data_IF_322022401674
#
_entry.id   IF_322022401674
#
_cell.length_a   1.000
_cell.length_b   1.000
_cell.length_c   1.000
_cell.angle_alpha   90.00
_cell.angle_beta   90.00
_cell.angle_gamma   90.00
#
_symmetry.space_group_name_H-M   'P 1'
#
loop_
_entity.id
_entity.type
_entity.pdbx_description
1 polymer ?
#
# COMPACT_ATOMS: atom_id res chain seq x y z
N UNK A 1 -28.72 60.26 -56.39
CA UNK A 1 -27.78 60.92 -55.47
C UNK A 1 -28.13 59.81 -53.70
N UNK A 2 -27.16 59.62 -53.34
CA UNK A 2 -27.02 58.77 -51.80
C UNK A 2 -26.62 57.20 -52.28
N UNK A 3 -25.54 57.01 -52.33
CA UNK A 3 -25.33 55.25 -52.05
C UNK A 3 -25.27 54.89 -51.07
N UNK A 4 -25.70 53.94 -50.56
CA UNK A 4 -25.94 52.77 -50.12
C UNK A 4 -24.62 51.48 -49.61
N UNK A 5 -23.61 51.65 -49.11
CA UNK A 5 -22.99 50.73 -49.46
C UNK A 5 -23.40 49.19 -48.51
N UNK A 6 -23.27 47.83 -49.16
CA UNK A 6 -23.87 46.49 -48.20
C UNK A 6 -22.88 46.21 -48.19
N UNK A 7 -21.98 46.06 -46.57
CA UNK A 7 -21.71 44.94 -46.10
C UNK A 7 -21.75 44.20 -45.94
N UNK A 8 -21.10 43.17 -47.18
CA UNK A 8 -20.68 41.44 -47.14
C UNK A 8 -20.73 41.19 -45.74
N UNK A 9 -20.91 40.75 -44.81
CA UNK A 9 -20.24 39.57 -43.59
C UNK A 9 -20.17 38.41 -44.29
N UNK A 10 -19.14 37.89 -44.69
CA UNK A 10 -18.82 36.23 -44.52
C UNK A 10 -18.10 35.82 -43.02
N UNK A 11 -19.51 35.11 -42.65
CA UNK A 11 -19.02 34.10 -41.82
C UNK A 11 -18.47 32.85 -42.10
N UNK A 12 -16.99 33.00 -41.74
CA UNK A 12 -16.50 31.92 -42.09
C UNK A 12 -16.63 31.12 -40.65
N UNK A 13 -17.47 29.61 -40.67
CA UNK A 13 -17.67 28.64 -40.30
C UNK A 13 -16.44 27.96 -39.76
N UNK A 14 -15.21 28.35 -38.71
CA UNK A 14 -14.26 27.48 -38.31
C UNK A 14 -15.25 26.77 -37.50
N UNK A 15 -15.37 25.20 -38.31
CA UNK A 15 -15.47 23.94 -37.34
C UNK A 15 -13.93 23.82 -36.38
N UNK A 16 -14.22 24.96 -35.81
CA UNK A 16 -13.16 24.13 -34.60
C UNK A 16 -13.63 22.71 -33.96
N UNK A 17 -12.80 21.85 -34.23
CA UNK A 17 -12.48 20.75 -33.32
C UNK A 17 -12.16 21.16 -32.29
N UNK A 18 -12.67 21.19 -30.82
CA UNK A 18 -11.95 21.34 -29.73
C UNK A 18 -11.61 19.94 -29.25
N UNK A 19 -10.48 19.78 -29.60
CA UNK A 19 -9.78 18.66 -29.15
C UNK A 19 -9.63 19.02 -27.79
N UNK A 20 -10.23 18.34 -26.78
CA UNK A 20 -10.59 18.25 -25.40
C UNK A 20 -9.16 17.48 -25.24
N UNK A 21 -8.08 18.69 -24.69
CA UNK A 21 -6.79 17.84 -24.04
C UNK A 21 -6.92 17.28 -22.97
N UNK A 22 -7.79 16.28 -22.95
CA UNK A 22 -7.60 15.24 -21.41
C UNK A 22 -6.30 14.84 -20.98
N UNK A 23 -5.53 16.26 -20.98
CA UNK A 23 -4.32 16.27 -20.22
C UNK A 23 -4.77 17.15 -19.26
N UNK A 24 -5.66 17.38 -18.48
CA UNK A 24 -5.27 17.94 -16.94
C UNK A 24 -3.97 17.60 -16.61
N UNK A 25 -2.96 18.36 -16.81
CA UNK A 25 -1.49 18.05 -16.40
C UNK A 25 -1.59 18.98 -14.78
N UNK A 26 -2.51 18.22 -13.83
CA UNK A 26 -2.09 18.33 -12.38
C UNK A 26 -1.24 18.94 -12.20
N UNK A 27 -0.69 19.82 -11.75
CA UNK A 27 0.42 20.90 -11.71
C UNK A 27 1.57 19.82 -10.70
N UNK A 28 2.66 19.01 -11.46
CA UNK A 28 3.41 17.62 -10.35
C UNK A 28 4.00 18.32 -8.93
N UNK A 29 3.57 19.63 -8.93
CA UNK A 29 4.26 20.13 -7.00
C UNK A 29 3.41 19.61 -6.31
N UNK A 30 1.40 19.90 -6.28
CA UNK A 30 0.71 19.65 -5.33
C UNK A 30 0.08 18.72 -5.48
N UNK A 31 0.05 18.09 -3.59
CA UNK A 31 -0.90 17.09 -3.55
C UNK A 31 -2.53 17.37 -3.99
N UNK A 32 -3.38 16.70 -4.22
CA UNK A 32 -4.86 16.75 -4.52
C UNK A 32 -4.91 17.25 -3.00
N UNK A 33 -6.02 18.52 -3.20
CA UNK A 33 -6.55 18.53 -1.57
C UNK A 33 -7.68 17.60 -1.45
N UNK A 34 -8.14 16.45 -0.59
CA UNK A 34 -9.55 15.69 -0.26
C UNK A 34 -10.16 15.31 1.01
N UNK A 35 -10.93 16.01 1.22
CA UNK A 35 -11.35 16.39 2.97
C UNK A 35 -12.69 14.86 3.09
N UNK A 36 -12.48 14.41 3.97
CA UNK A 36 -13.56 13.19 4.53
C UNK A 36 -14.29 13.69 5.25
N UNK A 37 -15.23 13.36 4.75
CA UNK A 37 -16.84 13.43 5.43
C UNK A 37 -16.59 12.91 6.90
N UNK A 38 -17.36 13.12 8.28
CA UNK A 38 -17.88 12.33 9.05
C UNK A 38 -19.26 11.98 9.42
N UNK A 39 -19.59 10.68 9.84
CA UNK A 39 -21.00 10.52 10.31
C UNK A 39 -20.89 10.95 11.67
N UNK A 40 -22.25 11.91 11.92
CA UNK A 40 -22.36 12.69 13.05
C UNK A 40 -22.68 11.27 14.51
N UNK A 41 -21.61 11.22 15.65
CA UNK A 41 -21.94 10.43 16.79
C UNK A 41 -23.46 9.95 17.08
N UNK A 42 -23.52 8.71 17.69
CA UNK A 42 -24.58 8.17 17.67
C UNK A 42 -25.84 8.99 18.61
N UNK A 43 -25.44 9.36 19.89
CA UNK A 43 -26.13 10.39 20.13
C UNK A 43 -26.58 11.64 20.04
N UNK A 44 -25.84 12.38 19.55
CA UNK A 44 -26.21 13.07 17.90
C UNK A 44 -26.82 13.04 16.99
N UNK A 45 -27.58 12.03 16.13
CA UNK A 45 -28.74 11.69 15.76
C UNK A 45 -29.86 11.10 16.57
N UNK A 46 -31.59 11.68 15.44
CA UNK A 46 -32.21 11.19 15.76
C UNK A 46 -32.72 10.20 16.55
N UNK A 47 -33.44 10.26 17.57
CA UNK A 47 -33.76 8.90 18.11
C UNK A 47 -34.68 7.81 17.34
N UNK A 48 -35.39 8.53 16.29
CA UNK A 48 -35.77 7.41 15.20
C UNK A 48 -34.56 7.26 14.15
N UNK A 49 -33.64 7.29 14.30
CA UNK A 49 -32.82 7.56 12.42
C UNK A 49 -32.01 6.06 12.58
N UNK A 50 -32.44 5.08 11.62
CA UNK A 50 -32.28 4.10 11.24
C UNK A 50 -30.26 3.49 11.65
N UNK A 51 -29.67 4.67 11.55
CA UNK A 51 -28.11 4.67 11.81
C UNK A 51 -27.68 4.45 13.05
N UNK A 52 -28.48 5.44 13.76
CA UNK A 52 -28.58 5.79 15.59
C UNK A 52 -27.87 4.63 15.99
N UNK A 53 -29.01 2.79 16.07
CA UNK A 53 -28.17 1.94 16.32
C UNK A 53 -27.18 0.78 16.34
N UNK A 54 -26.49 1.31 14.99
CA UNK A 54 -25.86 0.52 13.71
C UNK A 54 -24.26 1.62 14.31
N UNK A 55 -24.56 2.81 14.40
CA UNK A 55 -23.26 3.83 15.02
C UNK A 55 -23.11 3.23 16.40
N UNK A 56 -24.17 3.14 17.44
CA UNK A 56 -24.04 2.87 18.63
C UNK A 56 -23.34 1.25 18.93
N UNK A 57 -24.13 0.66 18.49
CA UNK A 57 -22.96 -0.80 17.81
C UNK A 57 -21.60 -0.96 17.54
N UNK A 58 -21.36 0.15 16.74
CA UNK A 58 -20.01 0.19 16.60
C UNK A 58 -19.50 1.33 17.25
N UNK A 59 -19.70 1.82 17.64
CA UNK A 59 -19.00 2.63 19.05
C UNK A 59 -18.63 1.61 20.00
N UNK A 60 -19.51 1.19 20.57
CA UNK A 60 -19.06 -0.23 21.44
C UNK A 60 -18.04 -1.12 20.93
N UNK A 61 -18.14 -1.41 19.55
CA UNK A 61 -17.21 -2.51 19.22
C UNK A 61 -15.62 -1.91 19.08
N UNK A 62 -15.85 -0.63 18.96
CA UNK A 62 -14.57 0.29 18.48
C UNK A 62 -13.83 0.21 19.95
N UNK A 63 -14.75 0.45 21.06
CA UNK A 63 -13.90 0.78 22.88
C UNK A 63 -13.78 -0.44 22.98
N UNK A 64 -14.14 -1.96 22.62
CA UNK A 64 -13.77 -3.25 23.03
C UNK A 64 -12.70 -3.94 22.27
N UNK A 65 -12.16 -3.38 20.84
CA UNK A 65 -11.30 -3.52 19.95
C UNK A 65 -9.84 -2.66 20.72
N UNK A 66 -10.19 -1.93 20.90
CA UNK A 66 -9.14 -0.78 21.47
C UNK A 66 -8.60 -1.08 22.85
N UNK A 67 -9.48 -1.43 23.86
CA UNK A 67 -8.47 -2.75 24.65
C UNK A 67 -7.47 -3.48 24.39
N UNK A 68 -6.96 -4.02 23.12
CA UNK A 68 -6.36 -5.26 22.24
C UNK A 68 -5.65 -4.26 21.26
N UNK A 69 -5.89 -3.17 20.86
CA UNK A 69 -5.46 -2.65 19.73
C UNK A 69 -3.73 -1.54 20.17
N UNK A 70 -3.01 -1.75 19.74
CA UNK A 70 -1.85 -0.76 19.44
C UNK A 70 -1.85 -0.66 17.89
N UNK A 71 -2.21 0.50 17.65
CA UNK A 71 -2.66 1.07 16.07
C UNK A 71 -3.81 1.92 16.67
N UNK A 72 -4.35 1.61 14.65
CA UNK A 72 -5.20 2.93 14.28
C UNK A 72 -6.36 1.93 13.64
N UNK A 73 -7.65 2.47 13.68
CA UNK A 73 -8.92 1.30 12.74
C UNK A 73 -9.74 2.82 12.01
N UNK A 74 -10.22 2.17 11.15
CA UNK A 74 -10.88 3.50 10.18
C UNK A 74 -12.01 2.02 10.09
N UNK A 75 -13.49 2.82 9.26
CA UNK A 75 -14.74 2.16 8.46
C UNK A 75 -14.70 3.58 8.33
N UNK A 76 -14.92 3.51 6.65
CA UNK A 76 -15.41 4.37 6.06
C UNK A 76 -16.34 3.82 4.50
N UNK A 77 -17.14 4.89 4.43
CA UNK A 77 -18.33 4.44 3.50
C UNK A 77 -18.20 5.62 2.09
N UNK A 78 -17.50 5.21 1.04
CA UNK A 78 -16.57 6.36 -0.02
C UNK A 78 -15.84 6.78 0.98
N UNK A 79 -16.04 8.35 0.73
CA UNK A 79 -15.15 9.32 1.54
C UNK A 79 -15.96 9.96 2.95
N UNK A 80 -16.93 8.93 3.18
CA UNK A 80 -17.78 9.44 4.79
C UNK A 80 -17.03 8.44 5.95
N UNK A 81 -15.96 8.95 6.64
CA UNK A 81 -15.84 8.34 7.68
C UNK A 81 -16.86 8.09 8.60
N UNK A 82 -17.20 6.82 9.34
CA UNK A 82 -18.07 6.20 10.20
C UNK A 82 -17.44 6.06 11.65
N UNK A 83 -15.98 4.99 11.39
CA UNK A 83 -15.68 5.29 12.97
C UNK A 83 -14.24 5.15 12.94
N UNK A 84 -13.31 5.86 13.37
CA UNK A 84 -11.85 6.37 13.31
C UNK A 84 -11.04 6.00 15.12
N UNK A 85 -10.10 5.48 15.59
CA UNK A 85 -9.87 5.06 16.44
C UNK A 85 -8.41 5.10 16.39
N UNK A 86 -7.70 5.64 17.69
CA UNK A 86 -6.09 5.54 17.07
C UNK A 86 -5.90 4.87 19.16
N UNK A 87 -4.84 3.93 19.31
CA UNK A 87 -4.91 3.45 20.48
C UNK A 87 -3.66 3.02 20.75
N UNK A 88 -2.97 3.16 21.93
CA UNK A 88 -1.32 3.02 22.79
C UNK A 88 -0.36 3.61 22.27
N UNK A 89 0.82 3.23 21.65
CA UNK A 89 1.91 4.00 21.81
C UNK A 89 2.83 3.29 20.78
N UNK A 90 3.87 4.37 20.01
CA UNK A 90 4.59 4.25 18.86
C UNK A 90 5.79 3.03 18.89
N UNK A 91 6.08 3.42 20.75
CA UNK A 91 7.06 2.49 20.80
C UNK A 91 6.70 1.99 22.56
N UNK A 92 6.17 0.49 22.43
CA UNK A 92 5.91 -0.21 23.64
C UNK A 92 6.88 -0.44 24.57
N UNK A 93 8.41 -0.62 24.03
CA UNK A 93 9.89 -0.69 25.05
C UNK A 93 10.61 0.50 24.47
N UNK A 94 11.37 1.12 25.21
CA UNK A 94 12.81 1.62 24.75
C UNK A 94 14.10 0.37 25.29
N UNK A 95 13.94 -0.61 25.52
CA UNK A 95 15.04 -1.33 25.66
C UNK A 95 14.80 -2.90 24.85
N UNK A 96 15.85 -2.79 23.74
CA UNK A 96 15.94 -3.92 22.75
C UNK A 96 15.98 -5.01 22.94
N UNK A 97 16.70 -5.45 24.57
CA UNK A 97 16.88 -6.53 25.24
C UNK A 97 15.78 -7.16 25.72
N UNK A 98 14.51 -6.94 25.62
CA UNK A 98 13.23 -7.05 26.43
C UNK A 98 12.55 -8.56 26.03
N UNK A 99 13.52 -9.44 26.44
CA UNK A 99 13.46 -10.72 26.88
C UNK A 99 12.70 -11.07 28.23
N UNK A 100 10.82 -10.28 28.44
CA UNK A 100 10.14 -10.42 29.57
C UNK A 100 9.34 -11.01 29.26
N UNK A 101 8.29 -12.04 29.29
CA UNK A 101 6.89 -12.21 29.83
C UNK A 101 6.07 -11.15 29.87
N UNK A 102 6.05 -9.68 29.53
CA UNK A 102 5.48 -8.49 29.62
C UNK A 102 3.92 -8.76 28.43
N UNK A 103 2.97 -9.17 29.26
CA UNK A 103 1.45 -9.60 29.08
C UNK A 103 0.78 -7.87 28.23
N UNK A 104 0.08 -7.54 26.72
CA UNK A 104 -0.30 -6.69 26.70
C UNK A 104 -1.07 -5.94 28.41
N UNK A 105 -1.61 -6.42 28.71
CA UNK A 105 -2.29 -5.39 30.34
C UNK A 105 -0.67 -5.19 31.27
N UNK A 106 -0.07 -5.80 31.08
CA UNK A 106 1.34 -4.88 31.68
C UNK A 106 2.03 -3.69 31.08
N UNK A 107 1.66 -3.39 29.89
CA UNK A 107 2.28 -2.56 28.59
C UNK A 107 0.84 -0.99 29.12
N UNK A 108 -0.23 -1.50 29.59
CA UNK A 108 -1.44 -0.60 29.85
C UNK A 108 -1.07 0.13 31.00
N UNK A 109 0.03 -0.68 32.01
CA UNK A 109 -0.22 -0.19 33.64
C UNK A 109 1.19 1.10 33.30
N UNK A 110 2.05 1.03 32.23
CA UNK A 110 3.14 1.61 32.42
C UNK A 110 2.92 3.10 31.91
N UNK A 111 2.92 4.64 32.78
CA UNK A 111 3.43 5.81 32.09
C UNK A 111 3.97 5.79 30.76
N UNK A 112 3.23 6.33 29.97
CA UNK A 112 4.55 6.94 28.65
C UNK A 112 3.92 8.21 28.42
N UNK A 113 5.25 9.05 28.19
CA UNK A 113 4.70 10.01 27.39
C UNK A 113 4.16 10.34 25.96
N UNK A 114 3.22 11.54 26.39
CA UNK A 114 2.71 11.67 25.44
C UNK A 114 2.72 11.84 24.41
N UNK A 115 3.82 11.80 23.84
CA UNK A 115 4.79 12.46 22.40
C UNK A 115 4.84 11.23 22.18
N UNK A 116 5.02 9.58 22.51
CA UNK A 116 4.54 8.59 22.31
C UNK A 116 3.79 7.84 22.13
N UNK A 117 2.44 8.41 22.47
CA UNK A 117 1.18 8.09 21.46
C UNK A 117 0.75 7.80 20.99
N UNK A 118 0.07 7.10 20.17
CA UNK A 118 -0.42 6.68 18.68
C UNK A 118 -1.73 7.87 18.26
N UNK A 119 -1.35 8.61 17.10
CA UNK A 119 -2.95 9.15 16.95
C UNK A 119 -3.14 8.80 15.49
N UNK A 120 -4.21 9.00 14.82
CA UNK A 120 -4.58 9.70 13.85
C UNK A 120 -3.90 9.37 12.27
N UNK A 121 -3.16 10.15 12.97
CA UNK A 121 -1.57 10.62 11.66
C UNK A 121 -0.86 9.91 11.49
N UNK A 122 -0.57 9.18 12.82
CA UNK A 122 0.56 7.66 13.01
C UNK A 122 0.60 6.90 11.69
N UNK A 123 1.99 7.08 11.21
CA UNK A 123 2.24 5.91 9.93
C UNK A 123 2.89 4.98 10.47
N UNK A 124 2.37 3.78 9.69
CA UNK A 124 3.04 2.44 9.79
C UNK A 124 3.32 1.75 8.88
N UNK A 125 4.52 1.27 8.96
CA UNK A 125 4.41 0.27 7.61
C UNK A 125 3.52 -0.98 7.25
N UNK A 126 2.98 -0.19 6.05
CA UNK A 126 1.83 -1.33 5.47
C UNK A 126 2.53 -2.72 4.96
N UNK A 127 3.55 -3.10 4.95
CA UNK A 127 4.22 -4.04 4.97
C UNK A 127 3.40 -4.75 3.42
N UNK A 128 2.58 -5.98 3.30
CA UNK A 128 2.34 -6.02 1.93
C UNK A 128 0.74 -5.49 1.21
N UNK A 129 0.15 -4.87 2.35
CA UNK A 129 -0.51 -3.90 1.89
C UNK A 129 0.11 -2.75 0.63
N UNK A 130 1.14 -2.44 0.56
CA UNK A 130 1.83 -1.71 -0.33
C UNK A 130 2.18 -2.31 -1.71
N UNK A 131 1.69 -3.55 -1.84
CA UNK A 131 1.76 -4.05 -3.25
C UNK A 131 0.44 -3.20 -4.27
N UNK A 132 -0.78 -2.89 -3.68
CA UNK A 132 -1.55 -2.24 -4.67
C UNK A 132 -0.94 -1.04 -5.04
N UNK A 133 0.07 -0.68 -4.77
CA UNK A 133 0.43 0.97 -5.10
C UNK A 133 1.62 0.15 -6.34
N UNK A 134 2.72 -0.60 -6.30
CA UNK A 134 3.35 -1.36 -6.81
C UNK A 134 2.84 -1.88 -8.21
N UNK A 135 1.02 -2.21 -8.06
CA UNK A 135 0.20 -2.97 -9.09
C UNK A 135 -0.24 -1.86 -9.96
N UNK A 136 -0.67 -0.76 -9.06
CA UNK A 136 -0.96 0.66 -9.34
C UNK A 136 0.03 0.89 -10.55
N UNK A 137 0.68 1.53 -10.24
CA UNK A 137 2.18 1.95 -10.68
C UNK A 137 2.23 1.23 -12.14
N UNK A 138 2.22 -0.45 -11.99
CA UNK A 138 2.75 -1.07 -13.57
C UNK A 138 1.37 -1.07 -14.13
N UNK A 139 -0.05 -1.15 -13.70
CA UNK A 139 -0.91 -0.86 -14.83
C UNK A 139 -1.28 0.61 -15.45
N UNK A 140 -0.47 1.87 -14.51
CA UNK A 140 -0.35 3.02 -14.76
C UNK A 140 0.46 3.24 -16.50
N UNK A 141 1.94 2.58 -16.43
CA UNK A 141 2.67 2.33 -17.59
C UNK A 141 2.00 1.64 -18.52
N UNK A 142 0.76 0.24 -18.26
CA UNK A 142 0.32 0.02 -19.42
C UNK A 142 -0.71 0.88 -20.22
N UNK A 143 -1.78 1.61 -18.95
CA UNK A 143 -2.40 2.40 -19.70
C UNK A 143 -2.06 3.52 -20.61
N UNK A 144 -0.78 3.86 -19.81
CA UNK A 144 0.15 5.02 -20.95
C UNK A 144 0.75 4.28 -22.00
N UNK A 145 0.65 2.86 -22.66
CA UNK A 145 1.16 2.53 -23.17
C UNK A 145 2.68 2.39 -23.47
N UNK A 146 3.73 2.20 -22.24
CA UNK A 146 4.74 2.36 -22.06
C UNK A 146 5.52 0.96 -21.65
N UNK A 147 4.40 0.40 -21.01
CA UNK A 147 4.86 -1.37 -20.71
C UNK A 147 3.19 -2.32 -21.35
N UNK A 148 3.72 -3.53 -21.67
CA UNK A 148 2.84 -4.34 -21.64
C UNK A 148 2.72 -5.50 -20.63
N UNK A 149 1.25 -6.00 -20.14
CA UNK A 149 1.07 -7.30 -19.39
C UNK A 149 2.17 -8.53 -19.87
N UNK A 150 2.25 -8.46 -21.16
CA UNK A 150 2.51 -9.63 -21.45
C UNK A 150 4.01 -9.06 -22.01
N UNK A 151 4.54 -8.46 -21.89
CA UNK A 151 6.23 -8.15 -22.14
C UNK A 151 6.53 -8.90 -20.87
N UNK A 152 8.04 -9.54 -21.26
CA UNK A 152 8.85 -10.64 -20.45
C UNK A 152 9.94 -9.71 -19.57
N UNK A 153 10.39 -10.24 -18.84
CA UNK A 153 11.54 -9.99 -17.66
C UNK A 153 13.33 -9.49 -18.35
N UNK A 154 12.90 -10.43 -19.59
CA UNK A 154 13.95 -10.36 -20.19
C UNK A 154 14.06 -8.97 -21.08
N UNK A 155 13.41 -8.34 -21.46
CA UNK A 155 13.12 -7.06 -22.12
C UNK A 155 13.95 -5.84 -20.81
N UNK A 156 13.63 -6.13 -19.56
CA UNK A 156 14.20 -4.89 -19.11
C UNK A 156 15.44 -5.77 -18.44
N UNK A 157 15.76 -6.64 -17.74
CA UNK A 157 16.62 -7.37 -17.15
C UNK A 157 16.91 -8.60 -18.12
N UNK A 158 17.80 -8.96 -19.62
CA UNK A 158 18.23 -9.68 -20.13
C UNK A 158 19.57 -10.89 -18.96
N UNK A 159 20.14 -10.53 -18.25
CA UNK A 159 21.00 -11.20 -17.41
C UNK A 159 20.18 -12.28 -16.30
N UNK A 160 18.93 -12.02 -15.87
CA UNK A 160 18.23 -12.81 -15.03
C UNK A 160 17.74 -13.96 -15.76
N UNK A 161 17.55 -15.06 -14.79
CA UNK A 161 17.13 -16.80 -15.84
C UNK A 161 15.85 -16.80 -15.94
N UNK A 162 14.84 -15.97 -15.61
CA UNK A 162 13.65 -15.93 -15.83
C UNK A 162 13.00 -15.73 -17.43
N UNK A 163 14.04 -15.69 -18.22
CA UNK A 163 13.89 -14.83 -19.65
C UNK A 163 12.26 -14.75 -19.95
N UNK A 164 11.38 -15.77 -20.11
CA UNK A 164 9.90 -16.26 -20.40
C UNK A 164 9.22 -15.62 -19.51
N UNK A 165 9.57 -15.37 -17.85
CA UNK A 165 8.38 -14.52 -17.14
C UNK A 165 7.66 -13.16 -17.22
N UNK A 166 6.57 -13.15 -17.64
CA UNK A 166 5.73 -12.17 -18.30
C UNK A 166 5.34 -11.02 -16.75
N UNK A 167 5.41 -9.64 -16.91
CA UNK A 167 4.73 -9.33 -16.12
C UNK A 167 3.27 -9.28 -15.34
N UNK A 168 2.52 -9.50 -16.12
CA UNK A 168 1.32 -10.58 -15.73
C UNK A 168 1.39 -11.96 -14.56
N UNK A 169 2.42 -12.35 -15.03
CA UNK A 169 2.99 -13.52 -13.85
C UNK A 169 3.33 -13.13 -12.93
N UNK A 170 4.18 -11.86 -12.39
CA UNK A 170 4.57 -11.33 -11.67
C UNK A 170 3.32 -10.79 -10.69
N UNK A 171 2.31 -10.26 -11.50
CA UNK A 171 1.57 -9.68 -10.64
C UNK A 171 0.76 -10.13 -9.96
N UNK A 172 0.40 -11.87 -10.45
CA UNK A 172 -0.25 -12.72 -10.29
C UNK A 172 0.26 -13.54 -9.21
N UNK A 173 1.74 -13.61 -8.90
CA UNK A 173 2.26 -14.88 -8.16
C UNK A 173 2.20 -15.89 -9.07
N UNK A 174 2.37 -15.86 -10.15
CA UNK A 174 2.07 -17.31 -11.45
C UNK A 174 3.78 -17.71 -11.60
N UNK A 175 4.76 -16.97 -11.06
CA UNK A 175 6.05 -16.68 -11.94
C UNK A 175 6.84 -17.82 -12.25
N UNK A 176 7.00 -18.06 -10.79
CA UNK A 176 7.80 -19.63 -10.47
C UNK A 176 9.11 -18.64 -9.76
N UNK A 177 9.30 -17.85 -9.73
CA UNK A 177 10.46 -16.94 -9.26
C UNK A 177 10.49 -17.38 -7.70
N UNK A 178 11.60 -17.91 -7.01
CA UNK A 178 11.74 -18.42 -5.53
C UNK A 178 11.73 -16.55 -4.86
N UNK A 179 11.58 -16.84 -3.25
CA UNK A 179 11.78 -15.99 -2.42
C UNK A 179 13.12 -15.59 -1.83
N UNK A 180 13.08 -14.04 -1.85
CA UNK A 180 14.31 -13.37 -2.16
C UNK A 180 14.97 -13.23 -0.88
N UNK A 181 14.13 -13.53 0.31
CA UNK A 181 14.49 -13.75 1.80
C UNK A 181 15.31 -14.75 2.32
N UNK A 182 15.35 -15.86 1.22
CA UNK A 182 16.19 -17.12 1.24
C UNK A 182 17.84 -16.59 0.40
N UNK A 183 18.08 -15.55 -0.24
CA UNK A 183 18.88 -15.16 -0.95
C UNK A 183 20.10 -14.78 -0.40
N UNK A 184 21.70 -15.20 -1.05
CA UNK A 184 22.35 -14.89 -0.34
C UNK A 184 22.77 -13.34 -0.78
N UNK A 185 22.72 -12.12 0.34
CA UNK A 185 23.46 -10.82 0.05
C UNK A 185 24.82 -10.37 0.57
N UNK A 186 25.36 -11.66 1.00
CA UNK A 186 26.62 -11.72 1.55
C UNK A 186 27.69 -10.74 0.44
N UNK A 187 27.67 -10.73 -0.59
CA UNK A 187 28.62 -9.94 -1.40
C UNK A 187 28.10 -8.33 -1.07
N UNK A 188 27.22 -8.19 -0.76
CA UNK A 188 27.00 -6.62 0.04
C UNK A 188 27.56 -6.02 1.62
N UNK A 189 27.92 -5.38 1.73
CA UNK A 189 28.07 -5.00 3.45
C UNK A 189 27.14 -5.06 4.35
N UNK A 190 27.35 -5.91 4.79
CA UNK A 190 26.48 -6.30 6.41
C UNK A 190 25.73 -5.25 7.28
N UNK A 191 25.86 -4.49 6.94
CA UNK A 191 25.85 -2.84 7.45
C UNK A 191 25.02 -1.99 6.56
N UNK A 192 24.79 -2.12 5.58
CA UNK A 192 24.03 -1.57 4.61
C UNK A 192 22.61 -2.06 4.25
N UNK A 193 21.44 -1.37 4.12
CA UNK A 193 20.43 -1.84 3.18
C UNK A 193 20.68 -2.01 1.53
N UNK A 194 19.81 -3.18 1.68
CA UNK A 194 19.53 -3.75 0.30
C UNK A 194 18.68 -2.79 -0.42
N UNK A 195 18.89 -2.31 -1.87
CA UNK A 195 18.05 -1.90 -2.84
C UNK A 195 17.60 -3.36 -3.98
N UNK A 196 16.49 -2.12 -4.37
CA UNK A 196 15.99 -3.07 -5.45
C UNK A 196 17.11 -3.53 -6.28
N UNK A 197 17.66 -2.51 -6.86
CA UNK A 197 19.53 -2.96 -8.07
C UNK A 197 20.36 -3.75 -7.41
N UNK A 198 20.38 -3.56 -6.05
CA UNK A 198 21.33 -5.02 -5.47
C UNK A 198 20.47 -6.56 -5.52
N UNK A 199 19.25 -6.12 -5.33
CA UNK A 199 18.48 -7.61 -5.69
C UNK A 199 18.98 -8.52 -6.96
N UNK A 200 18.31 -6.91 -7.99
CA UNK A 200 18.53 -7.25 -9.49
C UNK A 200 20.14 -8.52 -9.63
N UNK A 201 20.73 -7.68 -9.12
CA UNK A 201 22.26 -8.28 -9.43
C UNK A 201 22.55 -9.78 -8.61
N UNK A 202 21.62 -9.85 -7.57
CA UNK A 202 21.82 -10.77 -6.73
C UNK A 202 21.24 -12.23 -7.83
N UNK A 203 19.57 -11.97 -8.33
CA UNK A 203 18.69 -12.65 -9.14
C UNK A 203 19.90 -13.23 -10.67
N UNK A 204 20.78 -11.86 -10.83
CA UNK A 204 21.42 -12.05 -11.75
C UNK A 204 22.78 -12.57 -11.86
N UNK A 205 23.15 -12.99 -10.73
CA UNK A 205 24.82 -13.90 -10.56
C UNK A 205 24.51 -14.91 -10.05
N UNK A 206 23.35 -14.99 -8.97
CA UNK A 206 23.11 -16.64 -8.46
C UNK A 206 22.49 -17.40 -8.77
N UNK A 207 21.24 -16.58 -9.87
CA UNK A 207 20.68 -17.64 -10.95
C UNK A 207 19.97 -18.45 -10.29
N UNK A 208 19.24 -18.19 -9.49
CA UNK A 208 18.14 -19.26 -8.45
C UNK A 208 17.32 -20.13 -9.67
N UNK A 209 17.07 -21.49 -9.94
CA UNK A 209 16.16 -22.09 -9.85
C UNK A 209 14.66 -21.51 -10.02
N UNK A 210 13.99 -22.00 -10.83
CA UNK A 210 12.12 -21.91 -10.76
C UNK A 210 11.72 -22.87 -9.80
N UNK A 211 11.07 -22.49 -8.64
CA UNK A 211 10.21 -23.31 -8.35
C UNK A 211 9.49 -24.37 -8.48
N UNK A 212 8.39 -23.83 -9.45
CA UNK A 212 7.56 -24.63 -10.41
C UNK A 212 7.76 -23.89 -11.94
N UNK A 213 7.17 -24.41 -12.90
CA UNK A 213 7.17 -23.85 -14.50
C UNK A 213 5.62 -22.87 -14.08
N UNK A 214 6.45 -21.24 -14.66
CA UNK A 214 5.65 -20.51 -14.58
C UNK A 214 3.92 -20.77 -15.54
N UNK A 215 3.22 -20.09 -14.73
CA UNK A 215 1.99 -19.71 -15.14
C UNK A 215 1.14 -21.83 -14.41
N UNK A 216 2.21 -22.59 -14.07
CA UNK A 216 1.84 -24.07 -13.55
C UNK A 216 0.62 -23.62 -12.19
N UNK A 217 1.46 -22.80 -11.48
CA UNK A 217 0.87 -22.97 -10.01
C UNK A 217 0.77 -21.58 -9.04
N UNK A 218 -0.17 -21.03 -8.64
CA UNK A 218 0.13 -19.98 -7.32
C UNK A 218 0.64 -20.14 -6.70
N UNK A 219 1.61 -19.02 -6.21
CA UNK A 219 2.56 -19.33 -5.00
C UNK A 219 3.19 -18.00 -4.80
N UNK A 220 2.76 -17.25 -3.73
CA UNK A 220 2.53 -15.60 -3.18
C UNK A 220 4.12 -15.89 -3.25
N UNK A 221 4.56 -14.61 -3.45
CA UNK A 221 6.10 -14.12 -3.48
C UNK A 221 6.37 -12.84 -3.86
N UNK A 222 6.99 -12.60 -2.85
CA UNK A 222 7.97 -10.94 -2.59
C UNK A 222 8.89 -10.81 -3.59
N UNK A 223 8.98 -11.44 -4.05
CA UNK A 223 10.54 -11.37 -5.23
C UNK A 223 9.96 -10.74 -6.61
N UNK A 224 8.29 -11.10 -6.60
CA UNK A 224 7.62 -10.38 -7.56
C UNK A 224 7.70 -9.21 -7.60
N UNK A 225 7.39 -8.97 -6.61
CA UNK A 225 6.86 -7.48 -6.33
C UNK A 225 7.81 -6.33 -6.38
N UNK A 226 9.28 -6.77 -6.08
CA UNK A 226 10.67 -6.24 -5.46
C UNK A 226 10.95 -5.89 -6.93
N UNK A 227 10.68 -7.11 -8.09
CA UNK A 227 11.20 -6.88 -9.58
C UNK A 227 10.12 -5.95 -10.42
N UNK A 228 8.88 -5.82 -9.93
CA UNK A 228 7.98 -4.74 -10.68
C UNK A 228 7.85 -3.72 -10.41
N UNK A 229 8.91 -3.45 -9.10
CA UNK A 229 9.32 -1.92 -8.79
C UNK A 229 10.36 -1.30 -9.44
N UNK A 230 11.09 -2.47 -9.45
CA UNK A 230 12.68 -2.25 -10.26
C UNK A 230 12.28 -1.67 -11.79
N UNK A 231 11.17 -2.45 -12.51
CA UNK A 231 11.16 -2.43 -13.92
C UNK A 231 9.81 -1.33 -14.14
N UNK A 232 9.24 -0.88 -13.00
CA UNK A 232 8.52 0.55 -12.86
C UNK A 232 9.55 2.07 -13.02
N UNK A 233 10.67 2.28 -12.10
CA UNK A 233 11.92 2.45 -12.04
C UNK A 233 12.25 2.47 -13.46
N UNK A 234 12.63 1.79 -13.96
CA UNK A 234 13.78 1.32 -15.41
C UNK A 234 12.92 1.71 -16.58
N UNK A 235 11.30 1.30 -16.59
CA UNK A 235 10.57 2.10 -17.63
C UNK A 235 9.85 3.46 -17.56
N UNK A 236 9.90 3.98 -16.19
CA UNK A 236 9.30 5.15 -16.17
C UNK A 236 10.70 6.50 -16.28
N UNK A 237 11.94 6.02 -16.23
CA UNK A 237 13.07 6.41 -15.96
C UNK A 237 13.20 7.33 -15.15
N UNK A 238 12.79 6.91 -13.39
CA UNK A 238 11.93 7.86 -12.47
C UNK A 238 12.27 6.75 -11.35
N UNK A 239 13.20 7.02 -9.92
CA UNK A 239 12.98 5.90 -8.84
C UNK A 239 12.00 6.05 -8.86
N UNK A 240 11.71 4.58 -8.21
CA UNK A 240 10.51 3.99 -7.66
C UNK A 240 9.52 4.86 -6.88
N UNK A 241 10.30 5.23 -6.24
CA UNK A 241 9.56 5.87 -4.96
C UNK A 241 8.40 7.30 -5.74
N UNK A 242 9.29 8.07 -6.75
CA UNK A 242 8.96 9.50 -6.94
C UNK A 242 8.07 9.16 -7.95
N UNK A 243 8.15 8.06 -9.04
CA UNK A 243 7.06 7.53 -9.85
C UNK A 243 5.93 7.51 -9.17
N UNK A 244 5.81 6.84 -8.30
CA UNK A 244 4.50 6.59 -6.81
C UNK A 244 4.24 7.40 -6.69
N UNK A 245 5.03 8.22 -5.63
CA UNK A 245 4.29 9.76 -5.04
C UNK A 245 3.94 10.57 -6.10
N UNK A 246 4.28 10.62 -7.01
CA UNK A 246 3.57 11.79 -8.50
C UNK A 246 2.72 10.89 -9.28
N UNK A 247 2.34 10.19 -9.45
CA UNK A 247 1.50 9.76 -10.33
C UNK A 247 0.41 8.87 -9.69
N UNK A 248 0.34 8.75 -8.29
CA UNK A 248 -0.46 8.02 -7.61
C UNK A 248 -0.86 8.44 -6.35
N UNK A 249 0.13 9.12 -5.56
CA UNK A 249 -0.22 9.81 -3.86
C UNK A 249 -1.08 11.03 -4.14
N UNK A 250 0.19 11.77 -5.18
CA UNK A 250 -0.43 12.87 -5.42
C UNK A 250 -1.45 13.21 -6.12
N UNK A 251 -2.15 12.40 -7.02
CA UNK A 251 -3.52 12.83 -7.52
C UNK A 251 -4.70 12.22 -6.64
N UNK A 252 -4.03 11.04 -5.35
CA UNK A 252 -5.18 10.21 -4.40
C UNK A 252 -5.09 11.58 -3.33
N UNK A 253 -4.54 12.21 -3.18
CA UNK A 253 -4.10 13.36 -2.06
C UNK A 253 -3.53 12.73 -0.77
N UNK A 254 -2.89 11.52 -0.97
CA UNK A 254 -1.82 11.08 0.18
C UNK A 254 -0.95 11.77 0.63
N UNK A 255 -1.58 12.91 1.29
CA UNK A 255 -0.22 14.12 2.04
C UNK A 255 0.89 13.51 2.94
N UNK A 256 0.53 12.14 3.76
CA UNK A 256 1.13 11.89 4.76
C UNK A 256 2.39 10.74 4.78
N UNK A 257 1.78 10.01 3.51
CA UNK A 257 2.42 8.77 2.89
C UNK A 257 3.26 8.82 2.54
N UNK A 258 4.35 7.84 3.16
CA UNK A 258 5.97 7.93 2.68
C UNK A 258 6.41 6.68 2.24
N UNK A 259 7.95 6.56 1.79
CA UNK A 259 8.40 5.16 1.75
C UNK A 259 9.10 4.98 3.07
N UNK A 260 9.86 3.81 3.13
CA UNK A 260 10.88 3.74 4.33
C UNK A 260 11.85 4.32 4.44
N UNK A 261 12.71 4.32 2.89
CA UNK A 261 13.91 5.13 2.64
C UNK A 261 13.68 6.52 3.24
N UNK A 262 12.81 7.20 2.39
CA UNK A 262 12.46 8.62 2.95
C UNK A 262 12.44 8.61 4.67
N UNK A 263 11.59 8.17 5.24
CA UNK A 263 11.45 7.84 6.79
C UNK A 263 12.93 8.14 7.57
N UNK A 264 13.89 7.23 7.05
CA UNK A 264 15.20 6.58 7.46
C UNK A 264 16.45 7.55 6.83
N UNK A 265 15.95 8.59 6.17
CA UNK A 265 16.71 9.43 5.43
C UNK A 265 17.69 8.96 4.38
N UNK A 266 17.28 7.62 3.61
CA UNK A 266 18.05 6.65 2.71
C UNK A 266 17.79 7.02 0.99
N UNK A 267 17.29 8.26 1.52
CA UNK A 267 16.73 8.95 -0.13
C UNK A 267 17.74 8.46 -1.29
N UNK A 268 17.09 7.99 -2.58
CA UNK A 268 18.04 7.68 -3.65
C UNK A 268 18.37 9.41 -4.10
N UNK A 269 18.87 10.45 -3.61
CA UNK A 269 19.56 11.16 -4.03
C UNK A 269 20.77 11.19 -5.12
N UNK A 270 20.56 11.61 -6.36
CA UNK A 270 21.95 11.54 -7.08
C UNK A 270 23.10 11.85 -6.44
N UNK A 271 23.19 12.68 -5.32
CA UNK A 271 24.19 12.95 -4.69
C UNK A 271 24.65 11.43 -3.46
N UNK A 272 24.50 10.76 -2.84
CA UNK A 272 24.54 9.55 -2.45
C UNK A 272 24.71 8.51 -3.11
N UNK A 273 26.20 8.65 -3.46
CA UNK A 273 26.55 7.01 -3.94
C UNK A 273 26.80 5.99 -3.12
N UNK A 274 26.70 6.80 -1.66
CA UNK A 274 27.23 5.71 -0.41
C UNK A 274 26.11 6.54 0.78
N UNK A 275 25.04 5.14 0.56
CA UNK A 275 24.65 5.28 1.65
C UNK A 275 24.98 5.27 2.97
N UNK A 276 24.57 5.45 4.09
CA UNK A 276 25.38 5.95 5.44
C UNK A 276 25.69 4.64 6.21
N UNK A 277 27.09 4.43 6.21
CA UNK A 277 27.28 3.70 6.87
C UNK A 277 26.79 3.30 8.42
N UNK A 278 26.30 2.15 8.72
CA UNK A 278 25.19 1.84 9.95
C UNK A 278 26.35 1.02 10.68
N UNK A 279 27.41 1.67 11.83
CA UNK A 279 27.82 0.78 12.97
C UNK A 279 27.12 0.40 13.34
N UNK A 280 27.44 -1.42 12.78
CA UNK A 280 27.48 -2.67 13.85
C UNK A 280 25.81 -2.89 14.01
N UNK A 281 25.27 -4.05 13.29
CA UNK A 281 24.79 -5.09 13.76
C UNK A 281 24.89 -6.64 12.37
N UNK A 282 25.04 -7.62 12.61
CA UNK A 282 25.28 -8.92 11.59
C UNK A 282 23.76 -9.06 11.00
N UNK A 283 22.75 -8.79 11.68
CA UNK A 283 21.36 -8.70 10.87
C UNK A 283 20.10 -7.82 10.83
N UNK A 284 20.59 -6.24 11.82
CA UNK A 284 20.11 -5.53 11.85
C UNK A 284 19.78 -3.89 12.29
N UNK A 285 19.92 -3.38 11.31
CA UNK A 285 20.70 -1.77 11.16
C UNK A 285 19.24 -1.18 12.15
N UNK A 286 20.31 -0.51 13.17
CA UNK A 286 19.77 0.03 14.10
C UNK A 286 19.85 1.49 13.22
N UNK A 287 18.84 1.93 12.90
CA UNK A 287 18.21 3.40 12.11
C UNK A 287 17.15 3.69 13.11
N UNK A 288 17.12 4.86 13.40
CA UNK A 288 16.21 5.84 13.49
C UNK A 288 15.39 6.95 12.50
N UNK A 289 14.33 7.31 12.84
CA UNK A 289 13.72 8.17 11.78
C UNK A 289 14.13 9.13 11.57
N UNK A 290 14.26 9.88 10.71
CA UNK A 290 14.73 10.69 10.68
C UNK A 290 14.18 12.38 11.47
N UNK A 291 14.70 13.31 11.50
CA UNK A 291 14.05 14.59 12.73
C UNK A 291 12.20 15.13 12.03
N UNK A 292 12.19 15.04 11.34
CA UNK A 292 10.75 15.38 10.20
C UNK A 292 9.52 13.98 10.90
N UNK A 293 10.13 12.95 10.77
CA UNK A 293 9.30 12.07 10.94
C UNK A 293 9.26 11.50 12.65
N UNK A 294 10.13 11.91 13.51
CA UNK A 294 10.40 11.67 14.81
C UNK A 294 9.24 11.92 15.74
N UNK A 295 8.25 11.04 16.44
CA UNK A 295 7.55 10.86 16.77
C UNK A 295 5.80 10.83 16.03
N UNK A 296 6.28 10.49 14.55
CA UNK A 296 5.23 10.68 13.64
C UNK A 296 5.01 8.83 13.15
N UNK A 297 6.32 8.02 13.19
CA UNK A 297 6.15 6.58 13.07
C UNK A 297 6.36 6.09 13.80
N UNK A 298 5.18 4.59 13.84
CA UNK A 298 5.30 3.79 14.60
C UNK A 298 6.56 2.70 14.57
N UNK A 299 7.04 1.99 15.49
CA UNK A 299 7.74 1.05 15.78
C UNK A 299 7.60 -0.41 15.72
N UNK A 300 7.44 -1.30 14.68
CA UNK A 300 6.91 -2.75 15.12
C UNK A 300 7.62 -3.29 16.47
N UNK A 301 6.54 -4.25 17.20
CA UNK A 301 6.55 -4.89 17.96
C UNK A 301 6.40 -6.45 17.83
N UNK A 302 7.27 -7.53 18.16
CA UNK A 302 6.89 -8.96 18.11
C UNK A 302 6.12 -9.00 19.25
N UNK A 303 5.48 -10.28 19.88
CA UNK A 303 4.20 -10.81 20.15
C UNK A 303 4.37 -10.45 21.80
N UNK A 304 5.98 -10.85 22.21
CA UNK A 304 6.35 -10.42 23.52
C UNK A 304 6.56 -9.36 23.50
N UNK A 305 6.09 -8.04 22.80
CA UNK A 305 6.21 -6.60 22.89
C UNK A 305 7.61 -5.97 22.53
N UNK A 306 8.67 -6.75 22.65
CA UNK A 306 9.30 -6.69 21.79
C UNK A 306 10.00 -5.43 20.77
N UNK A 307 10.76 -4.48 20.64
CA UNK A 307 10.96 -4.29 19.31
C UNK A 307 11.46 -4.67 18.47
N UNK A 308 10.80 -4.58 17.41
CA UNK A 308 11.06 -5.59 15.88
C UNK A 308 12.49 -4.12 15.19
N UNK A 309 13.56 -4.63 15.22
CA UNK A 309 14.57 -3.85 14.78
C UNK A 309 13.87 -3.98 12.95
N UNK A 310 14.72 -2.76 12.55
CA UNK A 310 15.00 -2.93 11.04
C UNK A 310 15.39 -3.92 10.15
N UNK A 311 15.08 -4.72 9.08
CA UNK A 311 15.34 -5.83 8.75
C UNK A 311 16.59 -5.02 7.34
N UNK A 312 17.82 -5.15 7.15
CA UNK A 312 18.71 -4.86 6.18
C UNK A 312 17.45 -4.87 4.68
N UNK A 313 16.55 -5.94 4.50
CA UNK A 313 15.72 -6.12 3.17
C UNK A 313 14.87 -4.52 3.22
N UNK A 314 14.46 -3.78 4.49
CA UNK A 314 13.58 -2.96 4.24
C UNK A 314 13.20 -2.27 3.61
N UNK A 315 14.80 -1.72 2.63
CA UNK A 315 14.90 -0.47 1.53
C UNK A 315 14.26 -1.24 0.41
N UNK A 316 14.24 -2.80 -0.15
CA UNK A 316 13.52 -3.42 -0.76
C UNK A 316 12.41 -2.89 -0.54
N UNK A 317 12.12 -1.98 -2.17
CA UNK A 317 10.65 -1.74 -1.91
C UNK A 317 9.75 -2.60 -2.73
N UNK A 318 8.52 -2.16 -3.10
CA UNK A 318 7.32 -2.88 -3.93
C UNK A 318 6.45 -3.59 -3.20
N UNK A 319 7.27 -4.87 -2.55
CA UNK A 319 6.40 -5.83 -2.18
C UNK A 319 5.82 -5.44 -0.68
N UNK A 320 6.87 -4.10 -0.16
CA UNK A 320 6.15 -3.69 1.42
C UNK A 320 7.10 -1.91 0.82
N UNK A 321 7.38 -1.72 2.32
CA UNK A 321 8.44 -0.45 2.87
C UNK A 321 7.55 0.45 1.96
N UNK A 322 6.38 0.94 1.98
CA UNK A 322 5.29 1.88 2.18
C UNK A 322 4.52 2.39 3.74
N UNK A 323 4.90 3.30 3.92
CA UNK A 323 4.09 3.70 5.29
C UNK A 323 3.05 4.44 5.41
N UNK A 324 2.20 4.46 5.71
CA UNK A 324 0.97 5.42 5.56
C UNK A 324 -0.15 5.50 7.16
N UNK A 325 -0.89 6.51 7.08
CA UNK A 325 -2.04 5.92 8.23
C UNK A 325 -3.45 5.77 7.60
N UNK A 326 -4.22 5.94 8.43
CA UNK A 326 -5.58 5.15 7.89
C UNK A 326 -6.80 6.26 6.98
N UNK A 327 -5.88 7.42 7.19
CA UNK A 327 -7.28 8.51 5.91
C UNK A 327 -6.52 8.72 4.84
N UNK A 328 -5.18 8.32 4.57
CA UNK A 328 -4.61 8.40 3.21
C UNK A 328 -4.75 6.83 2.65
N UNK A 329 -5.00 6.13 3.32
CA UNK A 329 -5.65 4.88 3.11
C UNK A 329 -7.65 4.87 2.62
N UNK A 330 -8.05 5.43 3.35
CA UNK A 330 -9.36 6.07 2.87
C UNK A 330 -9.11 6.35 1.27
N UNK A 331 -8.42 7.53 1.73
CA UNK A 331 -8.43 8.34 -0.08
C UNK A 331 -7.68 7.74 -1.06
N UNK A 332 -6.64 6.78 -0.79
CA UNK A 332 -6.07 5.65 -2.18
C UNK A 332 -7.60 4.91 -2.44
N UNK A 333 -7.80 4.36 -1.44
CA UNK A 333 -9.69 3.38 -2.04
C UNK A 333 -10.33 4.23 -2.55
N UNK A 334 -10.69 5.58 -2.69
CA UNK A 334 -11.51 6.31 -3.02
C UNK A 334 -11.08 6.73 -4.61
N UNK A 335 -9.68 7.18 -4.57
CA UNK A 335 -9.37 7.55 -5.62
C UNK A 335 -8.57 6.53 -6.73
N UNK A 336 -8.52 5.25 -6.45
CA UNK A 336 -8.20 4.39 -7.28
C UNK A 336 -9.08 3.19 -7.61
N UNK A 337 -9.97 2.84 -6.19
CA UNK A 337 -11.33 1.74 -6.73
C UNK A 337 -11.77 2.15 -6.91
N UNK A 338 -12.69 3.27 -6.41
CA UNK A 338 -13.91 3.70 -5.75
C UNK A 338 -14.23 4.55 -7.74
N UNK A 339 -13.31 5.75 -7.47
CA UNK A 339 -13.68 6.90 -8.57
C UNK A 339 -12.80 6.41 -9.72
N UNK A 340 -12.02 5.57 -9.62
CA UNK A 340 -10.91 5.89 -11.09
C UNK A 340 -10.19 6.80 -11.37
N UNK A 341 -9.72 7.55 -10.59
CA UNK A 341 -9.54 8.68 -10.69
C UNK A 341 -7.80 8.77 -10.91
N UNK A 342 -7.45 7.69 -10.74
CA UNK A 342 -6.06 7.46 -11.65
C UNK A 342 -5.83 6.64 -12.62
N UNK A 343 -6.53 6.01 -12.79
CA UNK A 343 -6.62 4.48 -13.97
C UNK A 343 -7.77 4.53 -14.98
N UNK A 344 -8.01 4.59 -15.84
CA UNK A 344 -9.08 4.30 -16.82
C UNK A 344 -9.90 3.44 -15.64
N UNK A 345 -11.22 3.22 -15.80
CA UNK A 345 -11.80 2.03 -15.09
C UNK A 345 -12.08 0.68 -15.69
N UNK A 346 -11.37 0.52 -16.42
CA UNK A 346 -11.44 -0.73 -17.16
C UNK A 346 -9.64 -1.30 -16.75
N UNK A 347 -8.82 -0.80 -16.05
CA UNK A 347 -7.70 -1.11 -15.38
C UNK A 347 -8.20 -1.36 -14.10
N UNK A 348 -8.64 -0.55 -13.06
CA UNK A 348 -9.56 -0.73 -11.84
C UNK A 348 -10.13 -2.40 -11.90
N UNK A 349 -11.32 -2.48 -13.04
CA UNK A 349 -11.98 -3.45 -13.14
C UNK A 349 -10.97 -4.82 -13.11
N UNK A 350 -9.84 -4.60 -14.43
CA UNK A 350 -8.74 -5.91 -14.37
C UNK A 350 -8.57 -5.99 -12.69
N UNK A 351 -7.86 -4.73 -11.88
CA UNK A 351 -7.26 -4.88 -11.07
C UNK A 351 -7.81 -5.92 -9.74
N UNK A 352 -9.18 -5.87 -9.65
CA UNK A 352 -10.12 -6.21 -8.66
C UNK A 352 -11.24 -7.60 -9.24
N UNK A 353 -10.38 -8.06 -10.48
CA UNK A 353 -10.68 -9.47 -10.56
C UNK A 353 -10.22 -10.17 -10.42
N UNK A 354 -9.94 -11.30 -10.31
CA UNK A 354 -9.09 -12.61 -10.40
C UNK A 354 -8.11 -13.40 -11.47
N UNK A 355 -7.10 -12.71 -11.74
CA UNK A 355 -6.19 -12.92 -12.60
C UNK A 355 -5.24 -14.12 -12.47
N UNK A 356 -4.90 -14.50 -11.19
CA UNK A 356 -3.93 -15.84 -11.46
C UNK A 356 -4.60 -17.52 -11.72
N UNK A 357 -5.26 -17.07 -12.95
CA UNK A 357 -5.32 -18.32 -13.71
C UNK A 357 -4.75 -18.92 -13.81
N UNK A 358 -4.57 -20.62 -13.85
CA UNK A 358 -3.12 -21.28 -14.02
C UNK A 358 -3.31 -21.69 -15.26
N UNK A 359 -2.17 -22.12 -15.84
CA UNK A 359 -1.80 -22.33 -17.21
C UNK A 359 -2.91 -23.78 -18.20
N UNK A 360 -3.77 -24.35 -17.13
CA UNK A 360 -4.93 -25.36 -17.27
C UNK A 360 -6.24 -24.79 -17.25
N UNK A 361 -6.30 -23.65 -17.00
CA UNK A 361 -7.27 -22.85 -16.92
C UNK A 361 -7.87 -23.17 -15.59
N UNK A 362 -7.76 -23.67 -14.55
CA UNK A 362 -7.91 -23.72 -13.15
C UNK A 362 -7.88 -22.25 -12.41
N UNK A 363 -8.81 -21.56 -11.61
CA UNK A 363 -8.48 -20.65 -10.74
C UNK A 363 -7.78 -21.78 -9.24
N UNK A 364 -6.61 -20.77 -8.55
CA UNK A 364 -6.11 -21.12 -7.35
C UNK A 364 -7.71 -21.10 -6.07
N UNK A 365 -7.36 -21.61 -4.95
CA UNK A 365 -8.43 -21.51 -4.06
C UNK A 365 -8.62 -20.11 -3.27
N UNK A 366 -7.40 -19.62 -3.61
CA UNK A 366 -6.89 -18.08 -2.89
C UNK A 366 -7.09 -17.65 -4.40
N UNK A 367 -7.85 -16.37 -4.28
CA UNK A 367 -8.52 -15.53 -6.11
C UNK A 367 -7.15 -14.60 -5.26
N UNK A 368 -6.60 -14.14 -6.74
CA UNK A 368 -5.73 -12.59 -6.49
C UNK A 368 -5.41 -11.88 -7.67
N UNK A 369 -5.90 -10.59 -7.58
CA UNK A 369 -5.96 -9.39 -8.67
C UNK A 369 -4.12 -9.16 -9.07
N UNK A 370 -4.40 -8.33 -9.26
CA UNK A 370 -3.45 -6.91 -9.34
C UNK A 370 -2.87 -6.82 -7.86
N UNK A 371 -2.03 -7.01 -7.20
CA UNK A 371 -1.78 -6.61 -6.13
C UNK A 371 -2.66 -6.50 -4.96
N UNK A 372 -3.97 -7.07 -4.95
CA UNK A 372 -5.20 -7.49 -4.17
C UNK A 372 -5.43 -9.02 -4.03
N UNK A 373 -5.74 -9.25 -3.00
CA UNK A 373 -7.24 -10.71 -2.48
C UNK A 373 -7.67 -10.68 -2.69
N UNK A 374 -8.67 -11.61 -3.27
CA UNK A 374 -10.23 -11.26 -3.19
C UNK A 374 -11.12 -12.51 -2.73
N UNK A 375 -11.89 -12.32 -2.03
CA UNK A 375 -13.08 -13.39 -1.43
C UNK A 375 -14.51 -13.17 -1.55
N UNK A 376 -15.47 -14.05 -1.56
CA UNK A 376 -16.66 -13.97 -2.20
C UNK A 376 -16.91 -14.60 -1.12
N UNK A 377 -17.76 -13.84 -0.19
CA UNK A 377 -18.44 -14.22 1.55
C UNK A 377 -19.70 -14.32 1.33
N UNK A 378 -20.18 -15.49 1.71
CA UNK A 378 -22.03 -15.72 1.24
C UNK A 378 -22.82 -14.69 1.52
N UNK A 379 -22.36 -14.00 3.08
CA UNK A 379 -23.73 -12.90 4.23
C UNK A 379 -22.95 -11.60 3.01
N UNK A 380 -21.93 -11.37 2.87
CA UNK A 380 -21.48 -9.93 2.88
C UNK A 380 -20.88 -9.73 1.10
N UNK A 381 -20.78 -10.53 0.68
CA UNK A 381 -20.78 -10.28 -0.93
C UNK A 381 -19.34 -10.33 -1.04
N UNK A 382 -18.79 -10.00 -2.74
CA UNK A 382 -17.34 -9.84 -2.64
C UNK A 382 -16.79 -8.87 -2.11
N UNK A 383 -15.62 -8.63 -1.24
CA UNK A 383 -14.53 -8.27 -0.76
C UNK A 383 -13.31 -8.42 -1.49
N UNK A 384 -12.89 -6.80 -1.34
CA UNK A 384 -11.41 -7.20 -1.86
C UNK A 384 -10.26 -7.04 -0.83
N UNK A 385 -9.50 -7.59 -0.70
CA UNK A 385 -8.45 -7.14 0.86
C UNK A 385 -6.73 -7.44 0.67
N UNK A 386 -5.96 -6.86 1.60
CA UNK A 386 -4.59 -7.30 1.23
C UNK A 386 -4.32 -7.05 2.99
N UNK A 387 -3.65 -8.25 3.42
CA UNK A 387 -2.70 -8.91 5.05
C UNK A 387 -1.75 -8.20 4.72
N UNK A 388 -1.11 -7.20 6.07
CA UNK A 388 0.43 -7.19 5.97
C UNK A 388 0.77 -7.51 7.21
N UNK A 389 1.97 -8.10 6.88
CA UNK A 389 2.87 -8.40 7.97
C UNK A 389 4.30 -8.29 7.48
N UNK A 390 4.79 -7.76 8.55
CA UNK A 390 6.62 -7.66 8.49
C UNK A 390 6.94 -6.82 10.00
N UNK A 391 8.01 -7.00 10.48
CA UNK A 391 8.66 -6.57 11.50
C UNK A 391 8.01 -5.79 12.06
N UNK A 392 6.89 -6.93 13.21
CA UNK A 392 5.99 -6.77 13.94
C UNK A 392 4.75 -5.99 13.79
N UNK A 393 5.16 -5.67 12.64
CA UNK A 393 3.38 -4.89 12.10
C UNK A 393 2.60 -5.83 11.45
N UNK A 394 0.77 -5.42 11.56
CA UNK A 394 0.06 -6.19 11.23
C UNK A 394 -1.14 -6.03 11.20
N UNK A 395 -1.02 -5.77 9.32
CA UNK A 395 -2.35 -4.50 9.01
C UNK A 395 -3.19 -5.11 8.00
N UNK A 396 -4.63 -4.93 8.34
CA UNK A 396 -5.88 -5.59 7.02
C UNK A 396 -6.46 -4.23 6.45
N UNK A 397 -6.17 -3.81 5.03
CA UNK A 397 -7.21 -3.30 4.48
C UNK A 397 -8.11 -3.87 3.52
N UNK A 398 -9.47 -4.07 4.01
CA UNK A 398 -10.24 -4.43 3.31
C UNK A 398 -11.34 -3.17 2.40
N UNK A 399 -11.85 -3.57 1.23
CA UNK A 399 -12.65 -2.75 0.54
C UNK A 399 -13.79 -3.75 -0.34
N UNK A 400 -14.92 -3.14 0.34
CA UNK A 400 -16.56 -4.04 -0.60
C UNK A 400 -16.74 -3.08 -1.48
N UNK A 401 -16.87 -3.74 -2.54
CA UNK A 401 -17.34 -3.26 -3.62
C UNK A 401 -18.84 -2.46 -4.28
N UNK A 402 -19.80 -3.39 -3.52
CA UNK A 402 -21.04 -3.85 -3.28
C UNK A 402 -21.66 -2.03 -3.31
N UNK A 403 -21.11 -1.72 -1.99
CA UNK A 403 -21.64 -0.58 -1.55
C UNK A 403 -20.18 0.89 -0.99
N UNK A 404 -19.06 0.18 -1.63
CA UNK A 404 -17.82 1.26 -1.00
C UNK A 404 -17.47 1.24 0.18
N UNK A 405 -17.66 0.34 1.10
CA UNK A 405 -17.07 0.41 2.60
C UNK A 405 -16.20 -0.21 2.51
N UNK A 406 -15.74 0.14 3.36
CA UNK A 406 -13.91 0.02 3.99
C UNK A 406 -13.70 -0.15 5.16
N UNK A 407 -12.70 -1.19 5.43
CA UNK A 407 -12.41 -1.31 6.90
C UNK A 407 -11.00 -1.65 7.20
N UNK A 408 -10.35 -0.70 7.53
CA UNK A 408 -8.91 -0.65 7.50
C UNK A 408 -8.09 -0.60 9.12
N UNK A 409 -7.35 -1.84 9.54
CA UNK A 409 -6.67 -1.90 10.42
C UNK A 409 -4.88 -1.75 10.62
N UNK A 410 -4.66 -0.77 11.06
CA UNK A 410 -2.87 -0.41 11.13
C UNK A 410 -2.73 -0.63 12.50
N UNK A 411 -1.58 -1.31 12.74
CA UNK A 411 -1.01 -1.68 14.13
C UNK A 411 0.38 -2.41 13.67
N UNK A 412 1.16 -1.98 14.91
CA UNK A 412 2.53 -2.22 15.15
C UNK A 412 2.94 -2.89 16.09
N UNK A 413 2.08 -3.61 16.60
CA UNK A 413 1.74 -4.97 16.97
C UNK A 413 1.43 -6.32 16.64
N UNK A 414 2.13 -7.34 16.54
CA UNK A 414 1.57 -8.60 16.22
C UNK A 414 0.32 -9.01 16.76
N UNK A 415 -0.40 -9.06 16.00
CA UNK A 415 -1.78 -9.45 16.64
C UNK A 415 -2.60 -10.30 15.52
N UNK A 416 -2.88 -11.62 15.56
CA UNK A 416 -3.58 -12.13 14.24
C UNK A 416 -4.96 -12.24 14.22
N UNK A 417 -5.70 -11.19 15.58
CA UNK A 417 -7.22 -11.08 15.24
C UNK A 417 -7.86 -10.14 14.72
N UNK A 418 -7.04 -9.16 13.48
CA UNK A 418 -7.58 -8.34 13.04
C UNK A 418 -8.41 -8.59 11.48
N UNK A 419 -7.93 -10.05 11.15
CA UNK A 419 -8.98 -10.53 9.87
C UNK A 419 -9.99 -11.14 10.31
N UNK A 420 -10.28 -11.79 11.57
CA UNK A 420 -11.86 -12.02 11.77
C UNK A 420 -12.34 -10.79 12.87
N UNK A 421 -11.71 -9.24 13.21
CA UNK A 421 -12.45 -8.38 13.28
C UNK A 421 -13.01 -7.83 12.08
N UNK A 422 -12.56 -7.47 11.14
CA UNK A 422 -13.11 -7.74 9.58
C UNK A 422 -14.44 -8.29 9.44
N UNK A 423 -14.15 -9.33 9.84
CA UNK A 423 -16.36 -10.37 9.49
C UNK A 423 -16.73 -9.47 10.62
N UNK A 424 -16.60 -9.58 11.92
CA UNK A 424 -17.48 -9.22 13.12
C UNK A 424 -17.79 -7.59 12.70
N UNK A 425 -17.02 -6.65 12.29
CA UNK A 425 -17.45 -5.60 11.60
C UNK A 425 -18.53 -5.96 9.92
N UNK A 426 -18.07 -6.84 9.77
CA UNK A 426 -19.04 -6.82 8.46
C UNK A 426 -20.30 -7.76 8.96
N UNK A 427 -20.52 -8.27 9.92
CA UNK A 427 -21.97 -8.97 10.86
C UNK A 427 -22.76 -7.67 11.13
N UNK A 428 -22.09 -6.88 12.14
CA UNK A 428 -22.42 -5.79 12.37
C UNK A 428 -23.07 -4.23 11.48
N UNK A 429 -22.05 -4.24 10.35
CA UNK A 429 -22.57 -3.61 9.47
C UNK A 429 -23.78 -3.77 8.09
N UNK A 430 -24.18 -5.24 8.30
CA UNK A 430 -24.84 -5.78 7.59
C UNK A 430 -26.24 -6.33 8.02
N UNK A 431 -26.40 -5.85 9.54
CA UNK A 431 -27.43 -5.97 10.60
C UNK A 431 -28.58 -4.36 10.81
#
# INVERSE_FOLDING_TARGET
MKRTRYLLLLLFFCSGFLFVDCHNKLSANKFKDVELAHVLPADSLPPSDPLRDKMDTLEKYANLVGERLNGTFIIARHDTIWVERAYGYLELFKDPTGYGNVTYNDLAARKREESNKITLSTLFDLASVSKQFTAAAVLKLCADEKLKLTDSLYRFYPDIPYKNVTIKQLLTHTSGIPEYFNFDFGVYDTTMFITNEQLMHVLAVQKFPVIFRRGAQFKYVNTNYAILAAIVAKVSEMPFEEYVRENLWKPAGMKDTRFFTEIVGLYPSEKSKDYPLVEKSLEYVDVTPVEEYAGKVARGHWRNAALAPYDRLNSILGDKGVYSNVEDMVKWTNAFFINAEILPREWVDKAIKCQNILSNGKTPAEMYGYGVRMEEKPEHGKVIFHGGLWDGFHNVWLYRPSDGLQIIFLSNYYNRAHTGRCDQLLDIIDL
#
